data_IF_418058891524
#
_entry.id   IF_418058891524
#
_cell.length_a   1.000
_cell.length_b   1.000
_cell.length_c   1.000
_cell.angle_alpha   90.00
_cell.angle_beta   90.00
_cell.angle_gamma   90.00
#
_symmetry.space_group_name_H-M   'P 1'
#
loop_
_entity.id
_entity.type
_entity.pdbx_description
1 polymer ?
#
# COMPACT_ATOMS: atom_id res chain seq x y z
N UNK A 1 5.52 20.13 -5.24
CA UNK A 1 4.98 19.34 -4.28
C UNK A 1 5.16 18.03 -4.67
N UNK A 2 5.38 16.80 -3.74
CA UNK A 2 5.43 15.40 -4.15
C UNK A 2 4.15 14.33 -4.32
N UNK A 3 3.01 15.25 -4.15
CA UNK A 3 1.66 14.83 -4.45
C UNK A 3 1.73 15.02 -6.52
N UNK A 4 2.08 15.89 -6.61
CA UNK A 4 1.79 16.15 -8.47
C UNK A 4 3.37 14.98 -8.80
N UNK A 5 4.16 14.94 -8.60
CA UNK A 5 5.01 13.58 -8.79
C UNK A 5 4.56 11.80 -9.62
N UNK A 6 3.87 12.19 -8.17
CA UNK A 6 2.68 11.01 -7.58
C UNK A 6 1.85 11.03 -9.40
N UNK A 7 1.23 12.18 -9.17
CA UNK A 7 0.14 12.56 -10.02
C UNK A 7 0.06 12.02 -11.62
N UNK A 8 1.80 12.28 -11.61
CA UNK A 8 2.03 11.88 -13.20
C UNK A 8 2.33 10.80 -13.21
N UNK A 9 2.60 9.34 -12.74
CA UNK A 9 2.55 8.29 -13.04
C UNK A 9 1.54 7.34 -13.32
N UNK A 10 1.11 6.17 -13.39
CA UNK A 10 0.38 5.56 -14.20
C UNK A 10 -0.41 5.59 -12.88
N UNK A 11 -1.90 5.35 -13.46
CA UNK A 11 -3.07 5.29 -11.90
C UNK A 11 -3.34 3.62 -11.62
N UNK A 12 -2.31 2.93 -12.02
CA UNK A 12 -2.05 1.79 -11.23
C UNK A 12 -1.20 2.22 -10.28
N UNK A 13 -0.06 2.68 -10.05
CA UNK A 13 0.89 3.04 -9.51
C UNK A 13 0.67 4.06 -8.68
N UNK A 14 -0.47 4.94 -8.95
CA UNK A 14 -0.60 5.88 -8.10
C UNK A 14 -1.46 5.07 -6.89
N UNK A 15 -2.12 3.68 -7.17
CA UNK A 15 -3.26 3.11 -6.79
C UNK A 15 -2.47 2.25 -5.46
N UNK A 16 -1.57 1.80 -6.21
CA UNK A 16 -0.20 0.52 -5.08
C UNK A 16 0.56 1.72 -4.17
N UNK A 17 0.70 3.07 -4.40
CA UNK A 17 1.22 3.87 -3.51
C UNK A 17 0.52 4.17 -2.23
N UNK A 18 -0.85 4.45 -2.82
CA UNK A 18 -1.58 5.08 -1.47
C UNK A 18 -2.16 4.00 -0.82
N UNK A 19 -2.33 2.80 -1.57
CA UNK A 19 -2.52 1.32 -0.45
C UNK A 19 -0.94 0.96 0.51
N UNK A 20 -0.06 1.43 0.27
CA UNK A 20 1.07 1.31 0.70
C UNK A 20 1.27 2.16 1.87
N UNK A 21 1.14 3.60 1.26
CA UNK A 21 0.50 4.54 2.70
C UNK A 21 -0.43 4.10 3.70
N UNK A 22 -0.94 3.94 3.03
CA UNK A 22 -2.19 3.14 4.32
C UNK A 22 -1.45 2.07 5.65
N UNK A 23 -0.95 1.05 4.84
CA UNK A 23 -0.62 -0.42 5.31
C UNK A 23 0.63 0.52 6.31
N UNK A 24 1.66 1.09 5.92
CA UNK A 24 2.86 1.58 6.52
C UNK A 24 4.02 2.31 6.10
N UNK A 25 5.22 2.44 6.48
CA UNK A 25 5.94 2.61 5.98
C UNK A 25 7.33 1.61 5.35
N UNK A 26 6.86 0.48 5.53
CA UNK A 26 7.49 -0.55 4.43
C UNK A 26 5.71 -2.16 4.61
N UNK A 27 5.89 -2.33 3.70
CA UNK A 27 5.67 -3.35 3.04
C UNK A 27 6.26 -4.62 2.53
N UNK A 28 5.79 -5.84 2.72
CA UNK A 28 6.35 -6.92 1.79
C UNK A 28 5.31 -7.08 0.06
N UNK A 29 6.59 -7.28 -1.16
CA UNK A 29 5.93 -6.97 -1.93
C UNK A 29 4.25 -8.25 -2.08
N UNK A 30 4.14 -9.04 -1.50
CA UNK A 30 3.41 -10.92 -1.37
C UNK A 30 2.22 -9.71 -0.73
N UNK A 31 2.20 -9.22 0.59
CA UNK A 31 1.12 -8.67 1.09
C UNK A 31 0.38 -7.65 0.28
N UNK A 32 1.49 -6.69 -0.77
CA UNK A 32 1.04 -5.63 -1.14
C UNK A 32 -0.27 -6.00 -1.93
N UNK A 33 0.37 -7.39 -3.14
CA UNK A 33 0.22 -8.02 -4.30
C UNK A 33 -1.07 -8.58 -3.64
N UNK A 34 -1.27 -9.53 -2.76
CA UNK A 34 -2.73 -10.33 -2.13
C UNK A 34 -3.37 -8.93 -1.66
N UNK A 35 -3.59 -7.93 -1.16
CA UNK A 35 -4.38 -6.67 -1.07
C UNK A 35 -4.69 -6.34 -2.18
N UNK A 36 -4.48 -5.86 -2.89
CA UNK A 36 -4.22 -5.02 -4.46
C UNK A 36 -5.02 -6.87 -5.19
N UNK A 37 -4.88 -7.53 -5.24
CA UNK A 37 -5.87 -8.66 -5.80
C UNK A 37 -7.26 -9.14 -5.21
N UNK A 38 -7.63 -8.62 -3.88
CA UNK A 38 -8.82 -8.57 -3.24
C UNK A 38 -9.68 -7.17 -3.29
N UNK A 39 -8.81 -6.26 -4.06
CA UNK A 39 -9.70 -4.89 -3.95
C UNK A 39 -10.02 -5.31 -5.52
N UNK A 40 -11.62 -5.34 -5.16
CA UNK A 40 -12.49 -5.36 -6.48
C UNK A 40 -12.30 -4.35 -8.04
N UNK A 41 -11.71 -3.57 -7.65
CA UNK A 41 -11.91 -2.15 -8.52
C UNK A 41 -10.54 -2.30 -9.34
N UNK A 42 -9.68 -3.10 -9.07
CA UNK A 42 -8.02 -3.14 -9.75
C UNK A 42 -8.46 -4.39 -11.08
N UNK A 43 -8.24 -4.12 -12.14
CA UNK A 43 -8.29 -5.12 -13.23
C UNK A 43 -7.04 -5.59 -13.03
N UNK A 44 -7.03 -6.62 -13.39
CA UNK A 44 -6.05 -7.79 -12.52
C UNK A 44 -4.75 -8.04 -13.49
N UNK A 45 -4.11 -6.93 -13.69
CA UNK A 45 -3.28 -6.70 -14.04
C UNK A 45 -1.62 -6.37 -13.31
N UNK A 46 -1.82 -7.31 -11.78
CA UNK A 46 -0.85 -7.14 -10.99
C UNK A 46 0.89 -7.47 -11.16
N UNK A 47 0.94 -6.77 -12.26
CA UNK A 47 2.35 -7.25 -12.75
C UNK A 47 2.97 -5.89 -11.83
N UNK A 48 4.53 -6.78 -10.94
CA UNK A 48 5.03 -6.07 -9.98
C UNK A 48 5.89 -4.87 -10.72
N UNK A 49 5.84 -4.63 -11.87
CA UNK A 49 5.78 -3.90 -12.35
C UNK A 49 5.77 -2.38 -12.69
N UNK A 50 4.69 -2.11 -11.50
CA UNK A 50 4.04 -0.42 -11.35
C UNK A 50 4.40 0.17 -9.75
N UNK A 51 5.54 -1.47 -8.89
CA UNK A 51 6.20 -0.90 -8.05
C UNK A 51 7.66 -0.70 -8.41
N UNK A 52 8.18 -1.08 -9.31
CA UNK A 52 9.38 -1.67 -9.87
C UNK A 52 9.71 0.05 -10.94
N UNK A 53 8.45 0.88 -11.34
CA UNK A 53 8.31 2.15 -11.59
C UNK A 53 8.45 2.85 -10.94
N UNK A 54 7.93 2.36 -9.65
CA UNK A 54 8.09 3.95 -8.74
C UNK A 54 9.63 3.67 -8.01
N UNK A 55 10.55 2.57 -7.74
CA UNK A 55 11.38 2.86 -7.48
C UNK A 55 12.28 3.42 -8.42
N UNK A 56 12.26 3.09 -9.87
CA UNK A 56 12.99 3.39 -10.81
C UNK A 56 13.16 4.89 -10.79
N UNK A 57 11.96 5.56 -10.65
CA UNK A 57 11.39 7.47 -10.11
C UNK A 57 11.95 7.41 -8.59
N UNK A 58 12.60 6.90 -7.68
CA UNK A 58 13.25 7.66 -6.92
C UNK A 58 12.04 7.54 -5.77
N UNK A 59 11.13 6.87 -5.90
CA UNK A 59 9.87 7.23 -4.81
C UNK A 59 9.48 6.10 -4.01
N UNK A 60 10.01 5.09 -4.40
CA UNK A 60 10.41 3.57 -3.20
C UNK A 60 11.74 3.06 -3.10
N UNK A 61 12.06 2.45 -2.58
CA UNK A 61 12.99 1.96 -2.38
C UNK A 61 12.53 0.32 -2.23
N UNK A 62 13.53 -0.72 -2.74
CA UNK A 62 13.33 -1.84 -2.85
C UNK A 62 14.52 -2.83 -2.33
N UNK A 63 14.07 -3.57 -1.10
CA UNK A 63 14.83 -4.45 0.05
C UNK A 63 14.61 -5.68 0.13
N UNK A 64 15.21 -6.62 -1.27
CA UNK A 64 14.97 -8.11 -1.45
C UNK A 64 13.28 -8.09 -1.90
N UNK A 65 12.31 -8.55 -0.93
CA UNK A 65 11.12 -8.63 -1.54
C UNK A 65 10.40 -7.42 -0.94
N UNK A 66 10.64 -7.01 0.02
CA UNK A 66 10.31 -5.88 0.43
C UNK A 66 10.40 -4.32 -0.16
N UNK A 67 9.10 -3.68 -0.10
CA UNK A 67 8.73 -1.89 -0.65
C UNK A 67 8.96 -1.09 0.23
N UNK A 68 9.76 0.07 0.37
CA UNK A 68 9.38 1.05 1.57
C UNK A 68 9.43 2.60 0.73
N UNK A 69 8.95 3.26 1.54
CA UNK A 69 8.90 4.43 1.02
C UNK A 69 10.18 5.43 1.00
N UNK A 70 10.95 5.73 0.15
CA UNK A 70 12.37 6.79 -0.29
C UNK A 70 12.23 7.57 1.18
N UNK A 71 10.90 8.48 1.43
CA UNK A 71 11.15 9.42 2.35
C UNK A 71 9.52 9.10 2.91
N UNK A 72 9.68 9.47 4.19
CA UNK A 72 7.95 9.87 4.74
C UNK A 72 7.08 10.68 4.19
N UNK A 73 7.81 11.68 3.54
CA UNK A 73 6.99 12.75 2.63
C UNK A 73 6.39 12.62 1.30
N UNK A 74 7.05 11.12 1.03
CA UNK A 74 5.78 10.84 0.11
C UNK A 74 5.53 9.82 0.11
N UNK A 75 4.84 9.37 1.22
CA UNK A 75 4.19 8.43 1.87
C UNK A 75 2.99 9.29 2.77
N UNK A 76 3.15 10.29 2.53
CA UNK A 76 2.04 11.61 3.46
C UNK A 76 1.66 12.12 2.04
N UNK A 77 2.53 12.12 1.47
CA UNK A 77 1.99 12.82 -0.26
C UNK A 77 0.77 11.85 -0.73
N UNK A 78 1.38 10.58 -0.44
CA UNK A 78 0.60 9.24 -1.49
C UNK A 78 -0.57 9.20 -0.48
N UNK A 79 -0.52 9.14 0.92
CA UNK A 79 -2.01 9.20 1.63
C UNK A 79 -2.97 10.14 1.69
N UNK A 80 -1.75 11.42 1.51
CA UNK A 80 -2.66 12.52 1.23
C UNK A 80 -3.85 12.59 -0.26
N UNK A 81 -3.57 11.94 -1.12
CA UNK A 81 -4.42 11.23 -2.12
C UNK A 81 -5.50 10.77 -2.25
N UNK A 82 -5.68 10.70 -1.47
CA UNK A 82 -6.72 9.53 -0.82
C UNK A 82 -7.72 10.10 -0.09
N UNK A 83 -8.91 10.56 -1.01
CA UNK A 83 -10.01 11.09 -0.30
C UNK A 83 -10.42 11.15 1.15
N UNK A 84 -10.86 12.11 1.82
CA UNK A 84 -11.00 11.83 3.26
C UNK A 84 -12.16 10.90 3.33
N UNK A 85 -13.07 10.77 3.07
CA UNK A 85 -14.76 10.17 2.64
C UNK A 85 -13.90 8.85 2.30
N UNK A 86 -13.20 8.52 1.83
CA UNK A 86 -12.65 7.06 1.07
C UNK A 86 -11.55 6.23 2.21
N UNK A 87 -11.09 7.16 2.93
CA UNK A 87 -10.02 6.47 3.79
C UNK A 87 -10.35 5.44 4.42
N UNK A 88 -11.30 5.38 5.53
CA UNK A 88 -12.16 3.95 6.19
C UNK A 88 -12.53 3.29 5.97
N UNK A 89 -12.46 3.28 4.54
CA UNK A 89 -12.92 2.15 3.42
C UNK A 89 -12.21 1.14 3.36
N UNK A 90 -10.78 2.38 2.96
CA UNK A 90 -9.64 1.24 2.46
C UNK A 90 -9.16 0.88 3.68
N UNK A 91 -8.87 1.69 4.77
CA UNK A 91 -8.69 0.99 6.06
C UNK A 91 -9.44 -0.17 6.33
N UNK A 92 -10.43 -0.27 6.27
CA UNK A 92 -11.35 -1.38 6.54
C UNK A 92 -11.25 -2.55 5.76
N UNK A 93 -10.69 -2.34 4.54
CA UNK A 93 -10.69 -3.18 3.25
C UNK A 93 -9.46 -3.74 4.04
N UNK A 94 -8.17 -3.18 3.61
CA UNK A 94 -6.70 -3.47 4.78
C UNK A 94 -6.76 -4.03 5.48
N UNK A 95 -7.53 -3.73 6.85
CA UNK A 95 -7.38 -4.47 8.25
C UNK A 95 -8.09 -5.44 7.98
N UNK A 96 -9.44 -6.16 7.08
CA UNK A 96 -10.05 -7.53 6.87
C UNK A 96 -8.93 -8.19 5.99
N UNK A 97 -8.25 -7.99 4.79
CA UNK A 97 -7.76 -8.27 4.21
C UNK A 97 -6.16 -8.65 5.12
N UNK A 98 -5.40 -8.49 5.79
CA UNK A 98 -4.64 -8.82 6.51
C UNK A 98 -5.32 -9.69 7.92
N UNK A 99 -5.81 -9.87 8.09
CA UNK A 99 -6.74 -11.02 8.98
C UNK A 99 -7.32 -11.94 8.78
N UNK A 100 -7.29 -12.40 7.11
CA UNK A 100 -7.85 -13.43 6.47
C UNK A 100 -5.95 -13.70 6.46
N UNK A 101 -5.19 -13.20 5.72
CA UNK A 101 -3.64 -14.08 5.49
C UNK A 101 -2.33 -14.09 6.82
N UNK A 102 -2.97 -13.92 7.71
CA UNK A 102 -2.07 -14.22 8.98
C UNK A 102 -2.21 -15.53 9.45
N UNK A 103 -0.53 -15.88 8.42
CA UNK A 103 -0.53 -17.44 9.27
C UNK A 103 -0.21 -17.27 10.52
N UNK A 104 -1.37 -18.47 11.57
CA UNK A 104 -1.26 -19.18 13.05
C UNK A 104 -0.18 -18.36 13.56
N UNK A 105 0.99 -18.60 13.46
CA UNK A 105 2.01 -18.20 13.94
C UNK A 105 3.21 -16.80 13.78
N UNK A 106 2.40 -15.93 13.34
CA UNK A 106 2.65 -14.69 13.49
C UNK A 106 1.95 -13.69 13.95
N UNK A 107 0.79 -13.86 14.13
CA UNK A 107 -0.47 -13.34 15.15
C UNK A 107 -0.25 -12.09 15.63
N UNK A 108 0.67 -12.08 16.85
CA UNK A 108 0.99 -10.38 17.04
C UNK A 108 1.01 -9.69 16.67
N UNK A 109 2.54 -9.33 15.54
CA UNK A 109 2.44 -8.06 15.02
C UNK A 109 1.48 -7.91 13.75
N UNK A 110 0.91 -8.66 12.98
CA UNK A 110 0.27 -8.46 11.90
C UNK A 110 -1.48 -8.88 12.29
N UNK A 111 -1.58 -9.14 13.81
CA UNK A 111 -3.01 -8.65 14.19
C UNK A 111 -3.17 -7.03 14.77
N UNK A 112 -2.01 -6.68 15.34
CA UNK A 112 -1.92 -5.05 15.35
C UNK A 112 -1.78 -4.33 14.66
N UNK A 113 -1.16 -4.70 13.40
CA UNK A 113 -1.22 -4.04 11.78
C UNK A 113 -2.92 -4.05 11.69
N UNK A 114 -3.85 -5.12 11.28
CA UNK A 114 -4.99 -5.22 11.01
C UNK A 114 -5.67 -4.46 11.54
N UNK A 115 -5.78 -4.49 13.56
CA UNK A 115 -6.53 -3.96 14.42
C UNK A 115 -6.50 -2.43 14.22
N UNK A 116 -5.16 -1.83 13.84
CA UNK A 116 -4.93 -0.24 13.98
C UNK A 116 -5.55 0.24 12.40
N UNK A 117 -5.31 -0.83 11.60
CA UNK A 117 -6.14 -0.36 10.22
C UNK A 117 -7.78 -0.14 10.29
N UNK A 118 -8.16 -1.27 11.03
CA UNK A 118 -9.45 -1.32 11.43
C UNK A 118 -10.42 0.30 12.44
N UNK A 119 -9.05 0.81 13.15
CA UNK A 119 -9.56 1.38 13.55
C UNK A 119 -9.37 2.90 13.01
N UNK A 120 -9.09 3.14 11.68
CA UNK A 120 -9.00 3.86 11.21
C UNK A 120 -9.73 4.77 10.16
#
# INVERSE_FOLDING_TARGET
LLSRKIMQLPRECQYYMKLLACIGSKCDGSTLKSVVAQAKDVEQNVDGKMLEFAVDEGLLKKDGSNYAFAHDQIQQAAYSLIPEEERGCLHRQIGNLILKHVPENQVDDLFFTAVNQLNR
#
